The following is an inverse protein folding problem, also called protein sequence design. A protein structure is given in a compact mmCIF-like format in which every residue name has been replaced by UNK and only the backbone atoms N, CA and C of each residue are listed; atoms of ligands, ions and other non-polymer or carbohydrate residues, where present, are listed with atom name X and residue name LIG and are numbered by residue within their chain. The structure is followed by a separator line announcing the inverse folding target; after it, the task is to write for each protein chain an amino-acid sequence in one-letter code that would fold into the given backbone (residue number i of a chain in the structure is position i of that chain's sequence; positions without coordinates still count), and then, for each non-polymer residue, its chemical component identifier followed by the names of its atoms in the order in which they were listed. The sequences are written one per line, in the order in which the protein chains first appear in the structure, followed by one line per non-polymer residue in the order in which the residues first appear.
data_IF_787562599376
#
_entry.id   IF_787562599376
#
_cell.length_a   1.000
_cell.length_b   1.000
_cell.length_c   1.000
_cell.angle_alpha   90.00
_cell.angle_beta   90.00
_cell.angle_gamma   90.00
#
_symmetry.space_group_name_H-M   'P 1'
#
loop_
_entity.id
_entity.type
_entity.pdbx_description
1 polymer ?
#
# COMPACT_ATOMS: atom_id res chain seq x y z
N UNK A 1 -8.60 30.79 9.56
CA UNK A 1 -7.76 29.85 8.65
C UNK A 1 -9.04 28.86 9.06
N UNK A 2 -9.77 28.41 7.99
CA UNK A 2 -10.54 27.06 8.58
C UNK A 2 -9.89 25.75 8.42
N UNK A 3 -10.18 25.09 9.78
CA UNK A 3 -9.42 24.13 10.00
C UNK A 3 -9.87 22.96 9.51
N UNK A 4 -8.76 22.34 8.59
CA UNK A 4 -9.39 21.18 7.93
C UNK A 4 -9.58 19.74 8.44
N UNK A 5 -11.33 19.67 8.78
CA UNK A 5 -11.26 18.34 9.29
C UNK A 5 -11.11 17.01 8.75
N UNK A 6 -9.76 16.65 9.34
CA UNK A 6 -9.35 15.48 8.92
C UNK A 6 -10.01 14.16 9.39
N UNK A 7 -10.25 13.14 8.31
CA UNK A 7 -11.04 11.85 8.39
C UNK A 7 -9.86 11.01 9.04
N UNK A 8 -10.38 10.31 9.82
CA UNK A 8 -10.01 9.43 11.13
C UNK A 8 -8.90 8.64 10.36
N UNK A 9 -7.96 8.06 10.70
CA UNK A 9 -7.03 7.40 10.16
C UNK A 9 -7.09 5.90 9.75
N UNK A 10 -6.78 5.72 8.62
CA UNK A 10 -6.95 4.00 8.53
C UNK A 10 -5.99 3.52 9.51
N UNK A 11 -6.86 2.22 10.12
CA UNK A 11 -6.49 0.84 11.25
C UNK A 11 -6.40 -0.33 10.72
N UNK A 12 -5.13 -0.96 10.99
CA UNK A 12 -4.76 -2.20 9.97
C UNK A 12 -5.49 -2.99 9.65
N UNK A 13 -6.37 -3.56 10.77
CA UNK A 13 -7.56 -4.26 9.73
C UNK A 13 -8.38 -3.77 8.60
N UNK A 14 -8.49 -2.53 8.55
CA UNK A 14 -9.07 -1.46 7.67
C UNK A 14 -8.52 -1.99 6.47
N UNK A 15 -7.18 -1.30 6.43
CA UNK A 15 -6.16 -1.76 5.22
C UNK A 15 -6.28 -3.16 4.57
N UNK A 16 -5.87 -3.99 5.84
CA UNK A 16 -5.99 -5.91 5.09
C UNK A 16 -7.43 -5.92 4.27
N UNK A 17 -8.47 -5.29 4.86
CA UNK A 17 -9.73 -5.79 4.15
C UNK A 17 -10.02 -4.76 3.05
N UNK A 18 -9.13 -3.45 2.57
CA UNK A 18 -9.22 -2.78 1.55
C UNK A 18 -8.21 -4.03 0.25
N UNK A 19 -7.38 -4.18 0.92
CA UNK A 19 -6.08 -5.16 -0.10
C UNK A 19 -7.12 -6.26 -0.50
N UNK A 20 -7.89 -7.10 0.15
CA UNK A 20 -8.61 -8.40 -0.05
C UNK A 20 -9.93 -7.92 -1.25
N UNK A 21 -10.55 -6.58 -1.09
CA UNK A 21 -11.66 -6.03 -2.12
C UNK A 21 -10.24 -5.97 -3.47
N UNK A 22 -9.35 -4.90 -3.30
CA UNK A 22 -8.28 -4.95 -4.39
C UNK A 22 -8.02 -6.20 -5.06
N UNK A 23 -7.87 -7.40 -4.23
CA UNK A 23 -7.57 -8.52 -5.16
C UNK A 23 -8.97 -8.79 -5.80
N UNK A 24 -9.99 -8.65 -5.72
CA UNK A 24 -11.38 -8.80 -6.51
C UNK A 24 -11.71 -7.73 -7.49
N UNK A 25 -11.52 -6.73 -7.13
CA UNK A 25 -11.64 -5.85 -8.46
C UNK A 25 -10.51 -4.99 -9.08
N UNK A 26 -9.23 -5.38 -8.58
CA UNK A 26 -8.29 -4.79 -8.98
C UNK A 26 -7.69 -5.09 -10.58
N UNK A 27 -8.32 -6.37 -10.94
CA UNK A 27 -8.14 -6.40 -12.95
C UNK A 27 -9.16 -5.30 -13.44
N UNK A 28 -10.38 -4.86 -12.66
CA UNK A 28 -10.50 -3.64 -13.67
C UNK A 28 -9.84 -2.68 -12.91
N UNK A 29 -9.49 -2.34 -11.99
CA UNK A 29 -9.26 -0.85 -11.28
C UNK A 29 -7.49 -0.78 -12.10
N UNK A 30 -7.12 -1.46 -11.66
CA UNK A 30 -5.36 -1.50 -12.28
C UNK A 30 -5.55 -1.55 -13.55
N UNK A 31 -6.23 -1.99 -14.60
CA UNK A 31 -6.34 -2.03 -16.14
C UNK A 31 -5.55 -0.66 -16.24
N UNK A 32 -4.90 -0.86 -17.67
CA UNK A 32 -3.79 0.15 -17.72
C UNK A 32 -4.64 1.28 -19.39
N UNK A 33 -5.53 0.90 -19.69
CA UNK A 33 -6.55 1.32 -20.96
C UNK A 33 -7.21 2.64 -20.48
N UNK A 34 -7.45 3.28 -20.90
CA UNK A 34 -7.77 4.84 -20.78
C UNK A 34 -8.98 5.46 -21.76
N UNK A 35 -9.68 4.32 -22.29
CA UNK A 35 -10.95 4.92 -23.10
C UNK A 35 -11.82 5.16 -22.20
N UNK A 36 -12.84 6.24 -22.63
CA UNK A 36 -14.47 6.53 -21.82
C UNK A 36 -14.89 5.48 -21.09
N UNK A 37 -14.96 4.04 -21.70
CA UNK A 37 -15.64 3.14 -21.79
C UNK A 37 -15.12 2.68 -20.42
N UNK A 38 -13.71 2.25 -20.20
CA UNK A 38 -13.28 2.08 -19.25
C UNK A 38 -12.75 2.43 -17.69
N UNK A 39 -12.44 3.56 -18.35
CA UNK A 39 -12.48 4.94 -17.24
C UNK A 39 -13.99 5.09 -16.80
N UNK A 40 -14.93 4.72 -17.05
CA UNK A 40 -16.26 4.84 -16.09
C UNK A 40 -16.65 3.67 -15.44
N UNK A 41 -16.01 2.48 -16.40
CA UNK A 41 -16.17 0.45 -15.53
C UNK A 41 -14.93 0.89 -14.31
N UNK A 42 -14.22 1.58 -14.18
CA UNK A 42 -13.16 1.95 -13.09
C UNK A 42 -13.55 2.80 -12.11
N UNK A 43 -14.42 4.06 -12.65
CA UNK A 43 -15.44 4.79 -11.62
C UNK A 43 -16.05 3.85 -10.92
N UNK A 44 -16.89 2.89 -11.38
CA UNK A 44 -18.21 2.11 -11.05
C UNK A 44 -17.44 1.26 -10.37
N UNK A 45 -16.21 0.31 -10.42
CA UNK A 45 -15.70 -0.51 -9.43
C UNK A 45 -15.16 0.07 -8.56
N UNK A 46 -14.66 1.51 -8.32
CA UNK A 46 -14.46 2.07 -6.90
C UNK A 46 -15.81 2.25 -6.30
N UNK A 47 -16.78 3.09 -7.01
CA UNK A 47 -18.10 2.78 -6.05
C UNK A 47 -18.45 1.72 -5.11
N UNK A 48 -18.74 0.59 -6.34
CA UNK A 48 -18.84 -1.17 -5.99
C UNK A 48 -17.51 -1.21 -4.52
N UNK A 49 -16.92 -1.33 -5.13
CA UNK A 49 -15.41 -1.39 -3.90
C UNK A 49 -16.08 -1.00 -2.31
N UNK A 50 -16.29 0.45 -2.62
CA UNK A 50 -16.71 1.31 -1.24
C UNK A 50 -17.94 0.70 -0.81
N UNK A 51 -18.84 0.82 -1.37
CA UNK A 51 -19.85 0.13 -0.79
C UNK A 51 -19.62 -1.16 -0.03
N UNK A 52 -19.27 -2.03 -0.63
CA UNK A 52 -18.59 -3.40 -0.38
C UNK A 52 -17.77 -3.17 1.33
N UNK A 53 -17.17 -2.58 1.11
CA UNK A 53 -16.18 -1.84 2.28
C UNK A 53 -16.82 -1.62 3.10
N UNK A 54 -17.76 -0.52 3.26
CA UNK A 54 -18.83 -0.03 4.26
C UNK A 54 -20.01 -0.78 4.86
N UNK A 55 -20.22 -1.72 3.96
CA UNK A 55 -20.89 -2.71 4.32
C UNK A 55 -20.45 -4.09 5.50
N UNK A 56 -18.73 -4.04 5.17
CA UNK A 56 -18.21 -4.85 6.19
C UNK A 56 -17.84 -4.98 7.55
N UNK A 57 -18.37 -5.94 7.93
CA UNK A 57 -18.42 -5.88 9.75
C UNK A 57 -17.07 -5.25 10.29
N UNK A 58 -17.15 -4.49 11.18
CA UNK A 58 -16.12 -4.16 12.03
C UNK A 58 -15.47 -2.29 11.49
N UNK A 59 -16.34 -1.43 10.57
CA UNK A 59 -15.98 -0.30 9.71
C UNK A 59 -17.08 0.75 10.98
N UNK A 60 -16.35 1.04 11.23
CA UNK A 60 -16.72 2.24 12.23
C UNK A 60 -17.12 3.55 11.08
N UNK A 61 -16.39 4.13 10.60
CA UNK A 61 -16.31 5.62 10.30
C UNK A 61 -16.91 4.87 8.71
N UNK A 62 -18.10 5.50 7.96
CA UNK A 62 -18.38 5.35 6.25
C UNK A 62 -16.59 6.38 5.73
N UNK A 63 -16.45 5.45 4.87
CA UNK A 63 -15.23 5.98 4.26
C UNK A 63 -16.03 6.58 2.77
N UNK A 64 -15.72 7.48 2.15
CA UNK A 64 -15.79 7.97 0.93
C UNK A 64 -14.67 7.41 -0.36
N UNK A 65 -15.15 7.40 -1.83
CA UNK A 65 -14.24 6.65 -2.45
C UNK A 65 -13.07 7.35 -2.75
N UNK A 66 -12.95 8.85 -2.80
CA UNK A 66 -11.77 9.73 -2.51
C UNK A 66 -10.88 9.52 -1.77
N UNK A 67 -11.15 9.35 -0.31
CA UNK A 67 -10.52 8.35 0.81
C UNK A 67 -9.96 7.22 0.51
N UNK A 68 -10.57 6.14 0.23
CA UNK A 68 -10.30 4.44 -0.40
C UNK A 68 -9.25 5.01 -1.14
N UNK A 69 -9.36 5.32 -2.85
CA UNK A 69 -8.47 5.71 -3.72
C UNK A 69 -7.03 6.31 -3.16
N UNK A 70 -6.96 7.78 -1.91
CA UNK A 70 -5.75 8.03 -1.54
C UNK A 70 -5.08 6.66 -0.90
N UNK A 71 -5.84 5.81 0.29
CA UNK A 71 -5.46 4.78 1.43
C UNK A 71 -4.40 4.06 0.39
N UNK A 72 -5.20 3.33 -0.91
CA UNK A 72 -4.57 2.43 -2.14
C UNK A 72 -3.49 3.07 -2.45
N UNK A 73 -3.76 4.36 -2.83
CA UNK A 73 -2.02 4.97 -3.40
C UNK A 73 -1.25 5.24 -2.11
N UNK A 74 -1.28 5.46 -1.33
CA UNK A 74 -0.09 5.31 -0.38
C UNK A 74 0.11 3.81 0.07
N UNK A 75 -0.40 2.92 0.13
CA UNK A 75 -0.35 1.15 0.00
C UNK A 75 1.12 1.05 -0.90
N UNK A 76 0.36 1.25 -2.02
CA UNK A 76 1.25 1.06 -3.14
C UNK A 76 2.54 1.81 -2.66
N UNK A 77 2.60 3.12 -2.82
CA UNK A 77 3.50 3.65 -2.47
C UNK A 77 4.54 3.88 -1.62
N UNK A 78 3.95 3.01 -0.32
CA UNK A 78 5.09 2.32 1.02
C UNK A 78 5.28 0.96 0.64
N UNK A 79 4.72 0.22 0.09
CA UNK A 79 5.28 -0.91 -0.81
C UNK A 79 6.90 -1.04 -1.48
N UNK A 80 6.40 0.29 -2.25
CA UNK A 80 7.66 0.77 -3.36
C UNK A 80 8.76 0.88 -2.15
N UNK A 81 8.70 1.70 -1.48
CA UNK A 81 9.59 2.00 -0.68
C UNK A 81 10.32 1.36 0.10
N UNK A 82 9.26 0.41 0.64
CA UNK A 82 9.52 -0.41 1.41
C UNK A 82 10.62 -1.65 0.77
N UNK A 83 9.95 -1.90 -0.57
CA UNK A 83 10.90 -2.63 -1.19
C UNK A 83 12.28 -1.98 -1.70
N UNK A 84 12.45 -0.93 -1.56
CA UNK A 84 13.40 -0.36 -2.16
C UNK A 84 14.42 0.06 -1.14
N UNK A 85 13.92 0.00 0.39
CA UNK A 85 15.20 -0.37 1.40
C UNK A 85 15.42 -1.30 1.44
N UNK A 86 14.52 -2.36 1.37
CA UNK A 86 15.16 -4.10 1.48
C UNK A 86 16.38 -4.47 0.30
N UNK A 87 16.27 -3.37 -0.83
CA UNK A 87 17.57 -3.71 -1.89
C UNK A 87 18.52 -2.94 -1.09
N UNK A 88 18.36 -2.38 -0.53
CA UNK A 88 19.63 -1.17 -0.23
C UNK A 88 20.09 -2.15 1.10
N UNK A 89 19.41 -2.20 2.16
CA UNK A 89 20.13 -3.15 3.16
C UNK A 89 19.99 -4.73 3.03
N UNK A 90 19.64 -5.35 1.91
CA UNK A 90 20.74 -6.24 1.12
C UNK A 90 22.17 -5.88 0.72
N UNK A 91 21.49 -5.16 -0.44
CA UNK A 91 23.12 -4.20 -0.79
C UNK A 91 24.15 -4.31 0.53
N UNK A 92 23.88 -3.42 1.65
CA UNK A 92 24.76 -2.78 2.52
C UNK A 92 25.25 -4.44 3.57
N UNK A 93 24.11 -4.93 3.48
CA UNK A 93 24.16 -6.29 4.18
C UNK A 93 25.28 -7.60 3.40
N UNK A 94 25.59 -7.27 2.21
CA UNK A 94 26.18 -7.93 1.28
C UNK A 94 27.53 -7.48 1.74
N UNK A 95 27.72 -6.26 1.38
CA UNK A 95 29.08 -5.23 1.31
C UNK A 95 29.54 -5.10 2.94
N UNK A 96 28.91 -5.57 4.17
CA UNK A 96 29.15 -5.75 5.28
C UNK A 96 29.80 -7.22 5.29
N UNK A 97 29.26 -8.46 4.78
CA UNK A 97 29.55 -9.04 4.56
C UNK A 97 31.57 -9.44 3.86
N UNK A 98 31.14 -8.53 2.73
CA UNK A 98 32.32 -8.94 1.95
C UNK A 98 33.55 -7.96 2.74
N UNK A 99 33.15 -6.86 2.98
CA UNK A 99 34.27 -6.14 4.30
C UNK A 99 34.57 -6.14 4.99
N UNK A 100 34.71 -7.72 5.35
CA UNK A 100 35.30 -8.75 6.80
C UNK A 100 36.40 -8.66 6.33
N UNK A 101 37.39 -9.03 5.68
CA UNK A 101 38.47 -10.15 5.38
C UNK A 101 39.64 -9.46 6.14
N UNK A 102 40.22 -10.91 7.30
CA UNK A 102 41.27 -10.84 7.73
C UNK A 102 41.42 -9.95 9.29
N UNK A 103 40.74 -9.77 10.38
CA UNK A 103 40.91 -9.11 11.67
C UNK A 103 40.38 -10.00 12.26
N UNK A 104 40.17 -11.34 12.37
CA UNK A 104 39.40 -12.69 13.32
C UNK A 104 40.60 -13.42 13.17
N UNK A 105 42.15 -13.29 12.75
CA UNK A 105 43.13 -14.28 12.95
C UNK A 105 44.52 -13.59 13.82
N UNK A 106 44.15 -12.39 14.36
CA UNK A 106 45.29 -12.17 15.12
C UNK A 106 45.24 -11.57 16.13
N UNK A 107 44.35 -12.19 16.94
CA UNK A 107 43.67 -11.93 18.42
C UNK A 107 43.36 -13.63 18.96
N UNK A 108 44.37 -14.37 18.41
CA UNK A 108 43.80 -15.37 19.38
C UNK A 108 45.80 -16.05 19.10
N UNK A 109 46.11 -15.60 20.25
CA UNK A 109 47.68 -16.48 20.38
C UNK A 109 47.33 -18.07 20.81
#
# INVERSE_FOLDING_TARGET
MAQRIRSSNFTSPEKNLLYQLMVQYGTIIEDKKTDNMTIKKKEDAWVQLTADFNASVGIKDKRDVNSLKACWKNLKAKAKKDAAQERRDTFLTYLSQLCTPIVFNLFQI
#
